data_IF_482079439174
#
_entry.id   IF_482079439174
#
_cell.length_a   1.000
_cell.length_b   1.000
_cell.length_c   1.000
_cell.angle_alpha   90.00
_cell.angle_beta   90.00
_cell.angle_gamma   90.00
#
_symmetry.space_group_name_H-M   'P 1'
#
loop_
_entity.id
_entity.type
_entity.pdbx_description
1 polymer ?
#
# COMPACT_ATOMS: atom_id res chain seq x y z
N UNK A 1 -1.32 13.68 -5.44
CA UNK A 1 -1.82 12.42 -4.22
C UNK A 1 -1.23 11.08 -5.01
N UNK A 2 -0.44 10.68 -4.17
CA UNK A 2 -0.28 9.21 -4.30
C UNK A 2 -1.39 8.22 -4.69
N UNK A 3 -1.23 7.25 -5.70
CA UNK A 3 -2.36 6.38 -5.96
C UNK A 3 -2.35 5.03 -4.83
N UNK A 4 -3.18 4.47 -4.27
CA UNK A 4 -2.81 3.11 -3.53
C UNK A 4 -4.21 2.44 -3.78
N UNK A 5 -3.13 1.21 -3.56
CA UNK A 5 -4.27 0.56 -3.14
C UNK A 5 -3.93 -0.76 -1.56
N UNK A 6 -4.86 -1.49 -1.48
CA UNK A 6 -5.11 -2.46 0.05
C UNK A 6 -4.78 -3.84 -0.40
N UNK A 7 -4.03 -4.14 0.64
CA UNK A 7 -3.69 -5.91 0.39
C UNK A 7 -4.93 -6.37 0.78
N UNK A 8 -5.22 -7.45 0.72
CA UNK A 8 -6.56 -8.45 0.83
C UNK A 8 -6.79 -8.44 2.34
N UNK A 9 -6.19 -8.29 2.93
CA UNK A 9 -6.34 -8.75 4.84
C UNK A 9 -5.81 -6.79 5.40
N UNK A 10 -5.43 -6.26 4.59
CA UNK A 10 -5.26 -4.53 4.93
C UNK A 10 -6.61 -4.22 6.14
N UNK A 11 -6.68 -4.06 7.27
CA UNK A 11 -7.81 -3.29 7.46
C UNK A 11 -8.94 -2.78 6.69
N UNK A 12 -10.42 -3.12 6.62
CA UNK A 12 -11.17 -2.40 6.08
C UNK A 12 -11.44 -0.85 6.46
N UNK A 13 -11.40 -1.13 8.09
CA UNK A 13 -11.87 0.28 8.70
C UNK A 13 -10.99 1.39 8.34
N UNK A 14 -9.84 1.29 7.96
CA UNK A 14 -8.99 1.98 7.78
C UNK A 14 -9.24 2.74 6.35
N UNK A 15 -9.41 1.74 5.60
CA UNK A 15 -9.85 2.01 3.98
C UNK A 15 -11.01 2.94 3.94
N UNK A 16 -12.06 2.71 4.46
CA UNK A 16 -13.47 3.36 4.96
C UNK A 16 -13.39 4.91 5.45
N UNK A 17 -12.41 4.85 6.50
CA UNK A 17 -11.57 6.23 7.48
C UNK A 17 -10.76 6.75 6.23
N UNK A 18 -9.99 6.76 5.46
CA UNK A 18 -9.51 7.26 4.25
C UNK A 18 -10.53 7.85 3.44
N UNK A 19 -11.18 7.30 2.74
CA UNK A 19 -12.57 7.72 1.72
C UNK A 19 -13.33 8.85 2.78
N UNK A 20 -13.59 8.42 3.77
CA UNK A 20 -14.44 9.50 4.26
C UNK A 20 -13.71 10.82 4.83
N UNK A 21 -12.44 11.02 5.01
CA UNK A 21 -12.02 12.14 5.15
C UNK A 21 -11.24 12.42 3.81
N UNK A 22 -11.13 11.96 2.61
CA UNK A 22 -10.63 11.89 1.26
C UNK A 22 -11.65 11.29 0.33
N UNK A 23 -13.07 11.68 -0.25
CA UNK A 23 -13.63 11.04 -1.00
C UNK A 23 -12.65 10.70 -2.37
N UNK A 24 -11.91 11.47 -2.98
CA UNK A 24 -11.61 11.55 -4.32
C UNK A 24 -10.29 10.82 -4.19
N UNK A 25 -9.51 10.12 -2.46
CA UNK A 25 -8.47 9.58 -2.67
C UNK A 25 -8.85 8.10 -3.75
N UNK A 26 -7.86 8.23 -4.39
CA UNK A 26 -7.42 6.99 -5.49
C UNK A 26 -6.84 6.04 -4.67
N UNK A 27 -7.52 4.89 -4.34
CA UNK A 27 -7.51 4.06 -3.29
C UNK A 27 -8.32 2.71 -3.71
N UNK A 28 -8.08 1.28 -4.03
CA UNK A 28 -8.47 0.51 -4.54
C UNK A 28 -7.87 -0.67 -3.61
N UNK A 29 -9.05 -1.80 -3.06
CA UNK A 29 -8.31 -2.94 -2.70
C UNK A 29 -8.22 -4.44 -3.54
N UNK A 30 -7.13 -4.70 -3.87
CA UNK A 30 -6.77 -6.07 -4.86
C UNK A 30 -8.00 -6.92 -4.41
N UNK A 31 -8.63 -7.31 -3.37
CA UNK A 31 -10.09 -8.26 -3.84
C UNK A 31 -10.84 -7.80 -4.67
N UNK A 32 -11.12 -6.60 -4.95
CA UNK A 32 -12.21 -5.80 -5.76
C UNK A 32 -12.01 -5.83 -7.07
N UNK A 33 -10.57 -5.72 -7.54
CA UNK A 33 -10.40 -6.32 -8.44
C UNK A 33 -9.80 -7.25 -9.14
N UNK A 34 -9.96 -8.24 -8.79
CA UNK A 34 -10.27 -9.60 -9.70
C UNK A 34 -9.31 -9.90 -8.86
N UNK A 35 -8.26 -9.79 -7.89
CA UNK A 35 -7.09 -10.23 -7.23
C UNK A 35 -7.18 -11.34 -5.78
N UNK A 36 -8.96 -11.28 -5.53
CA UNK A 36 -8.61 -12.05 -4.31
C UNK A 36 -8.20 -13.18 -4.28
N UNK A 37 -7.38 -14.08 -3.09
CA UNK A 37 -6.58 -14.72 -2.94
C UNK A 37 -5.12 -15.06 -3.97
N UNK A 38 -4.68 -13.98 -4.66
CA UNK A 38 -3.80 -13.67 -5.53
C UNK A 38 -2.36 -14.10 -4.75
N UNK A 39 -1.51 -14.60 -5.25
CA UNK A 39 -0.42 -14.87 -4.80
C UNK A 39 0.73 -13.35 -4.43
N UNK A 40 1.90 -12.77 -3.38
CA UNK A 40 2.33 -11.92 -2.95
C UNK A 40 2.85 -11.32 -4.66
N UNK A 41 3.56 -11.98 -5.38
CA UNK A 41 3.92 -11.74 -6.44
C UNK A 41 3.24 -11.18 -7.69
N UNK A 42 2.00 -11.75 -7.50
CA UNK A 42 0.60 -11.29 -8.84
C UNK A 42 0.20 -9.71 -8.17
N UNK A 43 -0.07 -9.29 -6.58
CA UNK A 43 -0.66 -8.47 -6.12
C UNK A 43 0.58 -7.42 -6.96
N UNK A 44 2.08 -7.42 -6.22
CA UNK A 44 2.79 -6.27 -6.60
C UNK A 44 3.06 -6.22 -7.96
N UNK A 45 3.03 -7.17 -9.18
CA UNK A 45 2.91 -6.98 -10.30
C UNK A 45 2.21 -6.37 -10.65
N UNK A 46 0.86 -6.21 -10.31
CA UNK A 46 -0.22 -5.19 -10.36
C UNK A 46 -0.63 -4.00 -10.35
N UNK A 47 0.01 -4.13 -8.85
CA UNK A 47 0.28 -2.29 -7.94
C UNK A 47 1.35 -2.19 -9.11
N UNK A 48 2.83 -2.75 -9.60
CA UNK A 48 3.46 -1.80 -11.10
C UNK A 48 2.96 -1.45 -11.08
N UNK A 49 2.12 -2.54 -12.41
CA UNK A 49 1.22 -1.75 -13.26
C UNK A 49 0.43 -0.79 -13.48
N UNK A 50 0.03 -0.35 -12.19
CA UNK A 50 -0.89 0.55 -11.83
C UNK A 50 -0.49 1.62 -11.48
N UNK A 51 0.45 1.61 -10.80
CA UNK A 51 1.65 2.50 -10.31
C UNK A 51 0.85 2.93 -8.75
N UNK A 52 0.42 2.05 -8.35
CA UNK A 52 0.22 1.95 -7.08
C UNK A 52 1.50 1.80 -5.25
N UNK A 53 1.11 2.64 -4.83
CA UNK A 53 1.85 2.32 -3.37
C UNK A 53 1.06 1.00 -2.89
N UNK A 54 1.12 0.03 -1.99
CA UNK A 54 0.57 -1.10 -1.58
C UNK A 54 1.00 -0.93 0.35
N UNK A 55 -0.66 -0.58 0.46
CA UNK A 55 -0.79 -0.78 1.77
C UNK A 55 -0.83 -2.30 2.87
N UNK A 56 -0.07 -2.80 3.26
CA UNK A 56 0.07 -4.03 4.09
C UNK A 56 0.00 -3.91 5.44
N UNK A 57 -0.32 -5.14 6.37
CA UNK A 57 0.54 -5.62 7.83
C UNK A 57 1.29 -6.34 7.41
N UNK A 58 1.26 -6.77 6.23
CA UNK A 58 2.49 -8.42 6.32
C UNK A 58 3.87 -7.82 6.18
N UNK A 59 4.56 -8.24 7.85
CA UNK A 59 5.84 -7.66 7.31
C UNK A 59 7.11 -8.76 6.84
N UNK A 60 6.46 -10.02 6.79
CA UNK A 60 7.23 -10.84 6.35
C UNK A 60 7.49 -11.41 4.64
N UNK A 61 6.42 -12.20 4.47
CA UNK A 61 6.74 -12.86 3.26
C UNK A 61 6.12 -11.49 1.87
N UNK A 62 5.16 -10.60 2.00
CA UNK A 62 5.12 -9.92 1.43
C UNK A 62 6.23 -8.47 1.07
N UNK A 63 6.95 -8.29 2.26
CA UNK A 63 8.45 -7.66 2.12
C UNK A 63 9.53 -8.43 1.36
N UNK A 64 9.54 -9.99 1.55
CA UNK A 64 10.57 -10.47 0.85
C UNK A 64 10.25 -10.33 -0.49
N UNK A 65 9.04 -10.27 -0.99
CA UNK A 65 8.54 -10.01 -2.21
C UNK A 65 8.66 -8.71 -2.96
N UNK A 66 8.87 -8.22 -2.42
CA UNK A 66 8.88 -6.16 -2.35
C UNK A 66 10.63 -6.46 -2.88
N UNK A 67 11.38 -6.62 -1.85
CA UNK A 67 12.42 -6.68 -1.87
C UNK A 67 13.02 -7.71 -3.05
N UNK A 68 12.83 -8.86 -3.53
CA UNK A 68 13.20 -9.24 -4.28
C UNK A 68 13.00 -8.99 -5.80
N UNK A 69 11.94 -8.20 -5.97
CA UNK A 69 11.70 -6.82 -7.13
C UNK A 69 12.65 -6.08 -7.28
N UNK A 70 13.09 -5.38 -6.37
CA UNK A 70 13.97 -3.88 -6.15
C UNK A 70 15.34 -4.75 -6.85
N UNK A 71 15.92 -6.08 -6.12
CA UNK A 71 16.91 -6.22 -6.87
C UNK A 71 17.13 -7.28 -7.65
N UNK A 72 15.55 -7.38 -8.56
CA UNK A 72 15.77 -7.65 -9.95
C UNK A 72 16.08 -6.70 -10.84
N UNK A 73 15.60 -5.74 -10.04
CA UNK A 73 15.55 -4.53 -11.13
C UNK A 73 13.98 -4.14 -11.68
N UNK A 74 13.26 -4.86 -11.32
CA UNK A 74 11.77 -4.53 -11.35
C UNK A 74 10.95 -3.20 -10.40
N UNK A 75 10.28 -2.88 -11.53
CA UNK A 75 9.42 -1.55 -11.23
C UNK A 75 8.88 -2.35 -9.53
N UNK A 76 8.79 -1.12 -8.54
CA UNK A 76 8.00 -1.45 -6.85
C UNK A 76 7.82 0.51 -6.53
N UNK A 77 6.19 0.76 -7.13
CA UNK A 77 5.80 1.94 -6.56
C UNK A 77 6.16 2.13 -5.33
N UNK A 78 6.04 1.60 -4.39
CA UNK A 78 6.42 1.48 -2.70
C UNK A 78 5.43 0.70 -2.19
N UNK A 79 5.95 0.21 -0.61
CA UNK A 79 4.53 -0.30 -0.59
C UNK A 79 5.23 0.10 1.45
N UNK A 80 3.55 0.33 2.14
CA UNK A 80 4.04 1.23 3.07
C UNK A 80 2.99 0.10 4.16
N UNK A 81 4.07 -0.78 5.05
CA UNK A 81 3.63 -1.36 5.78
C UNK A 81 3.48 -0.82 7.10
N UNK A 82 1.76 -0.97 7.71
CA UNK A 82 0.97 -0.50 8.77
C UNK A 82 1.03 -1.49 9.77
N UNK A 83 1.58 -1.33 11.01
CA UNK A 83 1.83 -1.99 12.23
C UNK A 83 0.74 -2.49 12.28
N UNK A 84 -0.31 -2.88 12.32
CA UNK A 84 -1.50 -3.93 12.86
C UNK A 84 -2.11 -2.84 14.10
N UNK A 85 -0.97 -3.13 15.50
CA UNK A 85 -1.48 -2.14 16.61
C UNK A 85 -1.61 -0.88 16.61
N UNK A 86 -1.40 -0.01 15.78
CA UNK A 86 -1.53 1.03 15.48
C UNK A 86 -3.32 1.31 15.47
N UNK A 87 -3.00 2.62 16.50
CA UNK A 87 -4.75 2.81 16.24
C UNK A 87 -5.08 3.48 14.70
N UNK A 88 -6.09 3.15 14.81
CA UNK A 88 -7.25 3.23 13.48
C UNK A 88 -6.86 4.55 13.31
N UNK A 89 -7.40 5.60 14.20
CA UNK A 89 -7.06 7.28 13.90
C UNK A 89 -5.42 7.48 13.51
N UNK A 90 -4.66 7.09 13.89
CA UNK A 90 -3.26 7.33 14.18
C UNK A 90 -2.78 6.96 12.77
N UNK A 91 -3.25 5.36 11.80
CA UNK A 91 -3.03 5.14 10.96
C UNK A 91 -3.44 5.95 9.47
N UNK A 92 -4.78 5.95 9.82
CA UNK A 92 -5.66 7.06 8.88
C UNK A 92 -4.81 8.42 8.57
N UNK A 93 -4.42 8.85 9.74
CA UNK A 93 -3.53 10.33 9.93
C UNK A 93 -2.17 10.66 8.95
N UNK A 94 -1.38 9.21 9.43
CA UNK A 94 -0.09 8.90 8.30
C UNK A 94 -0.34 8.77 7.04
N UNK A 95 -1.36 7.56 6.70
CA UNK A 95 -1.32 7.41 5.36
C UNK A 95 -1.56 8.34 4.73
N UNK A 96 -2.91 9.51 5.12
CA UNK A 96 -3.37 10.67 4.37
C UNK A 96 -2.12 11.51 4.24
N UNK A 97 -1.34 11.64 5.39
CA UNK A 97 -0.19 12.68 5.28
C UNK A 97 1.04 12.04 4.13
N UNK A 98 1.49 11.09 4.02
CA UNK A 98 1.99 10.47 3.55
C UNK A 98 1.50 10.61 1.76
N UNK A 99 0.24 10.26 1.56
CA UNK A 99 -0.68 10.23 0.67
C UNK A 99 -0.56 11.74 -0.21
N UNK A 100 -1.19 12.60 0.62
CA UNK A 100 -1.17 14.02 -0.28
C UNK A 100 0.38 15.02 0.17
N UNK A 101 1.01 14.77 0.57
CA UNK A 101 2.61 15.10 0.90
C UNK A 101 3.83 14.81 0.04
N UNK A 102 3.39 13.84 -0.36
CA UNK A 102 4.41 13.02 -1.66
C UNK A 102 4.34 12.69 -2.72
N UNK A 103 5.13 12.83 -3.93
CA UNK A 103 5.07 13.48 -5.56
C UNK A 103 4.89 11.90 -5.75
N UNK A 104 4.96 11.91 -7.13
CA UNK A 104 4.61 10.65 -7.46
C UNK A 104 5.83 10.53 -7.85
N UNK A 105 6.31 8.32 -7.32
CA UNK A 105 7.85 8.23 -7.59
C UNK A 105 8.59 8.07 -6.59
N UNK A 106 8.13 9.17 -5.63
CA UNK A 106 8.98 9.73 -4.21
C UNK A 106 9.00 8.41 -3.71
N UNK A 107 8.26 7.22 -3.66
CA UNK A 107 8.83 6.02 -2.90
C UNK A 107 9.21 4.80 -3.50
N UNK A 108 9.30 5.37 -4.83
CA UNK A 108 9.47 3.67 -5.75
C UNK A 108 10.71 2.84 -5.29
N UNK A 109 10.76 2.03 -5.09
CA UNK A 109 11.65 0.77 -5.03
C UNK A 109 12.25 1.08 -3.07
N UNK A 110 11.16 1.38 -2.75
CA UNK A 110 10.90 1.68 -1.20
C UNK A 110 10.12 0.62 -0.34
N UNK A 111 10.25 0.25 0.78
CA UNK A 111 9.17 -0.44 1.48
C UNK A 111 9.89 0.65 2.96
N UNK A 112 8.12 1.28 3.17
CA UNK A 112 8.30 2.24 4.77
C UNK A 112 7.65 1.59 5.93
N UNK A 113 7.93 1.62 7.09
CA UNK A 113 7.31 1.23 8.16
C UNK A 113 6.36 2.63 8.79
N UNK A 114 5.18 2.16 9.02
CA UNK A 114 4.16 3.22 9.85
C UNK A 114 3.90 2.50 10.95
N UNK A 115 3.63 3.25 12.52
CA UNK A 115 3.85 4.89 11.82
C UNK A 115 5.94 5.26 11.87
N UNK A 116 5.67 6.53 11.09
CA UNK A 116 7.13 6.90 11.00
C UNK A 116 7.77 7.90 12.36
#
# INVERSE_FOLDING_TARGET
>A
MLRLAADENFAHTIVRGLLRRRPNLDIVRVQDVGLSAADDRSVLEWAAREGRVLLTHDVSTLTQHAYDRVRAGEPLPGVFEVNPDLPIRRAIEEILLLAECSFDGEWEGQVRYLPI
#
